data_IF_995785981807
#
_entry.id   IF_995785981807
#
_cell.length_a   1.000
_cell.length_b   1.000
_cell.length_c   1.000
_cell.angle_alpha   90.00
_cell.angle_beta   90.00
_cell.angle_gamma   90.00
#
_symmetry.space_group_name_H-M   'P 1'
#
loop_
_entity.id
_entity.type
_entity.pdbx_description
1 polymer ?
#
# COMPACT_ATOMS: atom_id res chain seq x y z
N UNK A 1 -8.43 -12.27 1.52
CA UNK A 1 -9.39 -12.39 2.74
C UNK A 1 -10.99 -12.69 2.32
N UNK A 2 -11.98 -13.06 3.83
CA UNK A 2 -13.02 -13.06 2.90
C UNK A 2 -13.93 -11.82 3.36
N UNK A 3 -14.68 -11.67 2.17
CA UNK A 3 -15.95 -10.64 1.92
C UNK A 3 -16.90 -11.44 3.23
N UNK A 4 -17.40 -10.42 4.43
CA UNK A 4 -18.56 -11.01 5.18
C UNK A 4 -19.39 -9.75 5.05
N UNK A 5 -20.85 -10.00 4.93
CA UNK A 5 -21.79 -9.04 5.16
C UNK A 5 -21.92 -8.19 3.71
N UNK A 6 -21.14 -9.04 3.07
CA UNK A 6 -21.64 -8.76 1.13
C UNK A 6 -22.75 -9.05 0.34
N UNK A 7 -23.60 -8.35 -0.03
CA UNK A 7 -24.59 -8.67 -0.57
C UNK A 7 -24.35 -7.95 -1.97
N UNK A 8 -25.28 -8.74 -2.94
CA UNK A 8 -25.30 -8.42 -4.34
C UNK A 8 -26.78 -8.54 -5.20
N UNK A 9 -27.05 -7.35 -5.74
CA UNK A 9 -28.29 -7.32 -6.56
C UNK A 9 -28.76 -8.80 -7.59
N UNK A 10 -29.76 -9.02 -7.36
CA UNK A 10 -30.26 -10.08 -8.60
C UNK A 10 -29.87 -9.20 -10.03
N UNK A 11 -28.94 -10.12 -10.83
CA UNK A 11 -28.74 -9.28 -12.01
C UNK A 11 -27.59 -8.28 -11.95
N UNK A 12 -26.70 -8.18 -10.67
CA UNK A 12 -25.66 -7.63 -11.05
C UNK A 12 -24.33 -8.73 -11.30
N UNK A 13 -23.49 -8.38 -12.16
CA UNK A 13 -22.52 -8.48 -13.15
C UNK A 13 -21.03 -9.02 -11.62
N UNK A 14 -21.12 -10.30 -11.92
CA UNK A 14 -20.02 -10.62 -10.96
C UNK A 14 -18.93 -10.67 -11.97
N UNK A 15 -17.71 -9.78 -12.02
CA UNK A 15 -16.62 -10.47 -12.29
C UNK A 15 -15.51 -11.06 -11.71
N UNK A 16 -15.40 -11.96 -11.16
CA UNK A 16 -14.30 -12.77 -10.30
C UNK A 16 -13.30 -13.45 -11.53
N UNK A 17 -12.06 -13.11 -10.93
CA UNK A 17 -10.59 -13.99 -11.66
C UNK A 17 -9.95 -14.04 -10.02
N UNK A 18 -10.10 -15.75 -9.04
CA UNK A 18 -9.41 -16.34 -8.51
C UNK A 18 -9.13 -17.99 -8.54
N UNK A 19 -7.88 -18.31 -8.62
CA UNK A 19 -7.84 -19.67 -8.08
C UNK A 19 -6.47 -19.84 -7.60
N UNK A 20 -6.31 -19.83 -6.25
CA UNK A 20 -4.83 -21.01 -5.80
C UNK A 20 -4.90 -21.64 -6.44
N UNK A 21 -4.23 -22.29 -7.36
CA UNK A 21 -3.76 -24.02 -8.13
C UNK A 21 -4.71 -24.15 -9.51
N UNK A 22 -5.68 -23.19 -9.69
CA UNK A 22 -6.72 -23.37 -10.82
C UNK A 22 -5.14 -23.20 -12.13
N UNK A 23 -5.43 -23.58 -13.20
CA UNK A 23 -4.76 -23.21 -14.35
C UNK A 23 -4.87 -21.70 -14.50
N UNK A 24 -3.94 -20.92 -15.07
CA UNK A 24 -4.22 -19.51 -15.22
C UNK A 24 -4.82 -18.62 -15.67
N UNK A 25 -5.86 -18.04 -15.25
CA UNK A 25 -7.09 -17.67 -16.67
C UNK A 25 -6.54 -16.30 -17.55
N UNK A 26 -5.24 -15.67 -17.12
CA UNK A 26 -4.74 -14.77 -18.46
C UNK A 26 -4.22 -16.17 -19.50
N UNK A 27 -5.10 -15.92 -21.23
CA UNK A 27 -4.43 -16.50 -22.27
C UNK A 27 -2.74 -16.54 -22.07
N UNK A 28 -2.46 -17.73 -22.41
CA UNK A 28 -0.69 -17.50 -22.70
C UNK A 28 -0.09 -16.43 -23.09
N UNK A 29 -0.31 -15.87 -24.23
CA UNK A 29 -0.32 -14.99 -25.26
C UNK A 29 -0.09 -13.35 -23.76
N UNK A 30 -1.44 -13.35 -23.09
CA UNK A 30 -1.18 -12.12 -21.99
C UNK A 30 -0.49 -12.31 -20.99
N UNK A 31 -0.30 -13.32 -20.83
CA UNK A 31 0.78 -13.98 -19.43
C UNK A 31 2.54 -13.70 -20.01
N UNK A 32 2.21 -13.78 -21.02
CA UNK A 32 3.87 -13.09 -22.11
C UNK A 32 4.12 -12.60 -21.73
N UNK A 33 3.08 -11.63 -22.04
CA UNK A 33 3.08 -9.43 -22.39
C UNK A 33 3.16 -9.26 -20.83
N UNK A 34 2.40 -9.98 -19.93
CA UNK A 34 2.67 -9.24 -18.34
C UNK A 34 4.25 -9.30 -17.99
N UNK A 35 4.30 -10.97 -18.35
CA UNK A 35 5.72 -11.30 -18.00
C UNK A 35 7.15 -11.00 -18.69
N UNK A 36 6.99 -10.20 -19.96
CA UNK A 36 7.30 -9.90 -20.89
C UNK A 36 7.93 -7.99 -20.26
N UNK A 37 6.76 -7.49 -19.56
CA UNK A 37 6.77 -6.13 -19.13
C UNK A 37 7.11 -6.11 -17.44
N UNK A 38 7.60 -7.22 -16.45
CA UNK A 38 8.09 -7.36 -15.71
C UNK A 38 7.20 -7.70 -14.29
N UNK A 39 5.45 -7.99 -14.60
CA UNK A 39 4.60 -8.24 -13.69
C UNK A 39 4.65 -9.40 -13.00
N UNK A 40 5.65 -9.67 -12.48
CA UNK A 40 5.60 -10.99 -11.59
C UNK A 40 5.01 -10.84 -10.09
N UNK A 41 4.29 -11.49 -9.35
CA UNK A 41 4.19 -11.17 -7.88
C UNK A 41 3.13 -10.85 -7.26
N UNK A 42 1.92 -11.62 -7.80
CA UNK A 42 0.26 -11.78 -7.09
C UNK A 42 0.39 -13.26 -6.48
N UNK A 43 -0.09 -13.00 -5.63
CA UNK A 43 -0.03 -14.46 -4.82
C UNK A 43 -1.68 -14.28 -3.95
N UNK A 44 -2.28 -13.51 -3.92
CA UNK A 44 -3.32 -13.29 -2.61
C UNK A 44 -4.56 -13.32 -3.93
N UNK A 45 -5.61 -14.19 -3.40
CA UNK A 45 -7.07 -13.59 -3.51
C UNK A 45 -8.14 -13.55 -2.72
N UNK A 46 -9.71 -13.58 -3.22
CA UNK A 46 -10.61 -13.82 -2.64
C UNK A 46 -11.20 -14.88 -2.72
N UNK A 47 -11.75 -15.64 -1.64
CA UNK A 47 -12.08 -17.33 -1.59
C UNK A 47 -13.28 -16.82 -0.95
N UNK A 48 -14.66 -17.23 -1.61
CA UNK A 48 -15.85 -17.32 -0.75
C UNK A 48 -16.18 -18.43 -0.29
N UNK A 49 -16.62 -18.77 1.27
CA UNK A 49 -16.21 -20.04 1.84
C UNK A 49 -18.26 -20.15 1.66
N UNK A 50 -18.95 -19.11 1.12
CA UNK A 50 -20.43 -19.41 1.58
C UNK A 50 -20.77 -18.05 1.12
N UNK A 51 -22.14 -18.40 0.25
CA UNK A 51 -22.57 -17.52 -0.11
C UNK A 51 -24.63 -17.61 0.02
N UNK A 52 -24.47 -16.67 0.95
CA UNK A 52 -26.27 -16.58 1.75
C UNK A 52 -27.11 -16.13 0.86
N UNK A 53 -28.13 -16.11 0.24
CA UNK A 53 -29.17 -15.46 -0.24
C UNK A 53 -29.50 -15.10 0.78
N UNK A 54 -29.62 -13.54 1.31
CA UNK A 54 -30.50 -13.15 2.61
C UNK A 54 -31.52 -12.44 1.98
N UNK A 55 -33.14 -13.27 1.95
CA UNK A 55 -34.16 -12.37 2.01
C UNK A 55 -34.50 -12.00 2.93
N UNK A 56 -34.99 -10.66 2.92
CA UNK A 56 -35.63 -9.69 3.22
C UNK A 56 -35.01 -9.20 4.36
N UNK A 57 -33.80 -8.78 3.98
CA UNK A 57 -33.37 -8.12 4.61
C UNK A 57 -33.56 -6.55 4.95
N UNK A 58 -33.95 -5.77 5.75
CA UNK A 58 -34.51 -4.75 6.42
C UNK A 58 -33.50 -3.35 5.77
N UNK A 59 -34.39 -2.76 5.07
CA UNK A 59 -33.40 -1.71 4.51
C UNK A 59 -32.60 -0.83 5.34
N UNK A 60 -33.00 -0.85 6.78
CA UNK A 60 -32.41 -0.40 7.23
C UNK A 60 -30.65 -0.66 8.30
N UNK A 61 -30.86 -1.93 7.31
CA UNK A 61 -29.31 -3.34 7.89
C UNK A 61 -28.61 -3.15 6.80
N UNK A 62 -28.63 -2.35 5.51
CA UNK A 62 -28.39 -2.07 4.19
C UNK A 62 -27.13 -0.67 3.60
N UNK A 63 -25.93 -0.79 3.54
CA UNK A 63 -25.26 0.44 2.89
C UNK A 63 -25.25 0.27 1.53
N UNK A 64 -26.47 0.25 0.81
CA UNK A 64 -26.01 0.13 -0.67
C UNK A 64 -24.97 1.46 -1.47
N UNK A 65 -24.51 1.11 -1.79
CA UNK A 65 -23.23 1.62 -2.83
C UNK A 65 -23.83 1.40 -4.56
N UNK A 66 -24.21 2.30 -4.59
CA UNK A 66 -24.71 2.34 -6.22
C UNK A 66 -23.37 1.75 -7.61
N UNK A 67 -23.70 2.21 -8.63
CA UNK A 67 -22.62 1.90 -9.60
C UNK A 67 -20.97 1.22 -8.93
N UNK A 68 -20.61 1.41 -10.00
CA UNK A 68 -18.93 1.00 -9.39
C UNK A 68 -17.84 0.99 -8.46
N UNK A 69 -18.05 -0.15 -7.51
CA UNK A 69 -17.48 -0.58 -6.10
C UNK A 69 -15.99 -0.97 -6.17
N UNK A 70 -14.79 -0.23 -5.65
CA UNK A 70 -13.71 -1.91 -5.12
C UNK A 70 -13.76 -1.60 -3.83
N UNK A 71 -13.27 -2.94 -3.60
CA UNK A 71 -13.15 -3.40 -2.46
C UNK A 71 -11.00 -3.47 -2.14
N UNK A 72 -10.74 -2.50 -1.48
CA UNK A 72 -9.21 -2.88 -1.02
C UNK A 72 -9.07 -3.82 0.38
N UNK A 73 -8.64 -4.70 0.90
CA UNK A 73 -8.39 -5.48 1.67
C UNK A 73 -6.54 -5.37 1.83
N UNK A 74 -6.10 -5.15 3.36
CA UNK A 74 -4.90 -5.09 3.61
C UNK A 74 -4.94 -6.59 4.01
N UNK A 75 -3.91 -7.16 4.45
CA UNK A 75 -3.60 -8.62 5.26
C UNK A 75 -3.71 -7.90 6.81
N UNK A 76 -3.28 -7.28 7.30
CA UNK A 76 -3.54 -6.73 8.35
C UNK A 76 -3.83 -5.33 8.60
N UNK A 77 -5.15 -5.28 9.68
CA UNK A 77 -5.91 -3.60 9.70
C UNK A 77 -4.22 -2.86 10.56
N UNK A 78 -4.58 -1.53 10.44
CA UNK A 78 -2.83 -0.77 11.11
C UNK A 78 -1.68 -1.31 10.41
N UNK A 79 -1.45 -1.33 9.65
CA UNK A 79 -0.20 -2.10 9.06
C UNK A 79 0.17 -1.18 7.64
N UNK A 80 1.20 -0.44 7.78
CA UNK A 80 1.50 0.67 6.58
C UNK A 80 1.74 -0.10 5.07
N UNK A 81 2.90 -1.32 5.60
CA UNK A 81 2.60 -2.29 4.45
C UNK A 81 1.76 -2.71 3.77
N UNK A 82 1.01 -3.52 4.52
CA UNK A 82 -0.14 -4.56 3.85
C UNK A 82 -1.09 -3.31 3.20
N UNK A 83 -1.27 -2.24 3.87
CA UNK A 83 -2.18 -1.38 3.50
C UNK A 83 -1.85 -0.80 1.88
N UNK A 84 -0.53 -0.24 2.05
CA UNK A 84 -0.13 -0.13 0.74
C UNK A 84 0.04 -1.13 -0.09
N UNK A 85 0.24 -2.53 -0.30
CA UNK A 85 0.20 -3.54 -0.75
C UNK A 85 -1.37 -3.74 -1.78
N UNK A 86 -2.09 -3.17 -0.81
CA UNK A 86 -3.52 -3.26 -1.37
C UNK A 86 -4.08 -2.12 -2.13
N UNK A 87 -4.06 -0.71 -1.86
CA UNK A 87 -4.26 0.32 -2.62
C UNK A 87 -3.67 0.89 -3.51
N UNK A 88 -2.23 0.09 -3.65
CA UNK A 88 -1.53 0.74 -5.25
C UNK A 88 -1.91 0.07 -6.06
N UNK A 89 -2.51 -0.50 -6.36
CA UNK A 89 -3.10 -1.70 -7.05
C UNK A 89 -4.35 -0.39 -7.85
N UNK A 90 -4.61 0.23 -7.28
CA UNK A 90 -5.57 1.78 -8.07
C UNK A 90 -4.28 2.49 -8.91
N UNK A 91 -3.27 2.75 -8.16
CA UNK A 91 -2.64 3.68 -8.76
C UNK A 91 -1.53 2.32 -10.27
N UNK A 92 -1.73 1.49 -10.62
CA UNK A 92 -1.20 0.51 -11.45
C UNK A 92 -1.87 0.31 -12.21
N UNK A 93 -3.45 0.25 -11.94
CA UNK A 93 -4.59 -0.07 -13.10
C UNK A 93 -4.79 1.25 -13.78
N UNK A 94 -4.55 2.63 -12.95
CA UNK A 94 -4.77 3.53 -13.92
C UNK A 94 -3.32 4.73 -14.90
N UNK A 95 -2.72 3.27 -14.36
CA UNK A 95 -1.48 3.96 -15.68
C UNK A 95 -1.99 2.74 -17.33
N UNK A 96 -3.40 1.83 -16.54
CA UNK A 96 -3.60 1.34 -18.03
C UNK A 96 -4.95 1.21 -18.03
N UNK A 97 -5.42 1.88 -18.57
CA UNK A 97 -7.09 2.28 -18.40
C UNK A 97 -7.41 1.58 -19.37
N UNK A 98 -7.01 0.85 -20.92
CA UNK A 98 -7.40 0.34 -21.30
C UNK A 98 -7.51 -1.52 -20.80
N UNK A 99 -6.88 -1.53 -19.74
CA UNK A 99 -7.13 -2.97 -19.36
C UNK A 99 -7.70 -2.90 -18.49
N UNK A 100 -8.15 -1.29 -17.56
CA UNK A 100 -9.00 -1.51 -16.29
C UNK A 100 -9.98 -0.45 -16.32
N UNK A 101 -11.16 -0.49 -17.30
CA UNK A 101 -11.62 0.61 -17.55
C UNK A 101 -12.80 0.99 -16.82
N UNK A 102 -12.71 0.04 -15.30
CA UNK A 102 -13.45 0.23 -14.16
C UNK A 102 -13.15 1.08 -13.54
N UNK A 103 -12.34 1.67 -13.55
CA UNK A 103 -11.30 2.34 -12.85
C UNK A 103 -11.70 4.04 -12.61
N UNK A 104 -11.72 4.23 -14.61
CA UNK A 104 -12.18 5.55 -15.00
C UNK A 104 -13.91 5.56 -14.30
N UNK A 105 -14.89 4.71 -14.04
CA UNK A 105 -15.40 4.86 -13.84
C UNK A 105 -16.09 4.72 -12.22
N UNK A 106 -15.16 4.55 -11.07
CA UNK A 106 -14.93 3.95 -10.15
C UNK A 106 -15.67 5.07 -9.03
N UNK A 107 -16.85 4.77 -8.22
CA UNK A 107 -17.44 5.93 -7.54
C UNK A 107 -17.31 5.28 -5.74
N UNK A 108 -16.98 3.94 -5.55
CA UNK A 108 -17.27 3.55 -4.14
C UNK A 108 -15.70 3.26 -3.95
N UNK A 109 -15.06 3.38 -2.89
CA UNK A 109 -13.59 2.52 -2.57
C UNK A 109 -14.02 2.09 -1.15
N UNK A 110 -14.34 0.89 -0.72
CA UNK A 110 -14.81 0.28 0.73
C UNK A 110 -13.25 -0.37 1.06
N UNK A 111 -12.78 0.00 2.37
CA UNK A 111 -11.47 -0.09 3.13
C UNK A 111 -12.05 -1.21 4.44
N UNK A 112 -12.39 -2.21 4.68
CA UNK A 112 -12.77 -2.93 5.37
C UNK A 112 -12.12 -3.03 6.88
N UNK A 113 -10.86 -2.91 6.64
CA UNK A 113 -10.08 -3.03 8.30
C UNK A 113 -9.34 -2.34 8.33
N UNK A 114 -10.04 -1.06 8.18
CA UNK A 114 -9.70 0.74 8.42
C UNK A 114 -10.60 1.30 9.13
N UNK A 115 -10.27 2.73 10.18
CA UNK A 115 -11.04 2.46 10.93
C UNK A 115 -10.37 4.34 10.55
N UNK A 116 -11.41 5.59 9.88
CA UNK A 116 -11.08 6.84 9.43
C UNK A 116 -10.96 7.54 10.47
N UNK A 117 -11.05 7.41 11.61
CA UNK A 117 -10.55 8.20 12.87
C UNK A 117 -9.32 7.55 13.85
N UNK A 118 -9.27 6.18 13.84
CA UNK A 118 -8.07 5.09 14.33
C UNK A 118 -7.15 5.38 13.63
N UNK A 119 -7.20 5.15 11.91
CA UNK A 119 -6.21 5.01 11.26
C UNK A 119 -4.81 5.31 10.92
N UNK A 120 -3.80 4.99 10.82
CA UNK A 120 -2.26 5.36 10.80
C UNK A 120 -2.49 6.82 9.84
N UNK A 121 -2.16 7.90 10.26
CA UNK A 121 -1.53 9.01 9.03
C UNK A 121 -1.26 8.78 7.97
N UNK A 122 -0.12 7.96 7.96
CA UNK A 122 1.07 7.28 6.95
C UNK A 122 0.17 6.42 6.12
N UNK A 123 -1.24 5.65 6.41
CA UNK A 123 -2.18 5.30 5.62
C UNK A 123 -2.91 6.06 4.86
N UNK A 124 -3.85 6.98 5.65
CA UNK A 124 -4.72 8.04 5.10
C UNK A 124 -3.90 8.63 4.05
N UNK A 125 -2.57 9.21 4.39
CA UNK A 125 -1.44 9.90 3.27
C UNK A 125 -1.44 9.23 2.07
N UNK A 126 -1.06 8.04 2.33
CA UNK A 126 -0.95 6.92 0.99
C UNK A 126 -1.54 6.93 0.17
N UNK A 127 -3.36 6.50 0.81
CA UNK A 127 -4.33 6.26 0.20
C UNK A 127 -4.71 7.84 -0.77
N UNK A 128 -4.71 8.73 0.04
CA UNK A 128 -4.95 10.33 -0.68
C UNK A 128 -3.56 10.74 -2.06
N UNK A 129 -2.49 10.08 -1.42
CA UNK A 129 -1.82 10.12 -2.86
C UNK A 129 -1.86 9.51 -4.19
N UNK A 130 -2.51 8.16 -3.48
CA UNK A 130 -2.85 6.76 -4.55
C UNK A 130 -3.60 6.95 -5.43
N UNK A 131 -4.81 7.97 -4.78
CA UNK A 131 -6.18 8.48 -5.08
C UNK A 131 -5.88 10.04 -6.39
N UNK A 132 -4.64 10.74 -5.90
CA UNK A 132 -4.65 11.61 -6.29
C UNK A 132 -3.63 11.21 -7.86
N UNK A 133 -2.60 10.52 -7.76
CA UNK A 133 -2.22 9.90 -9.36
C UNK A 133 -2.91 9.36 -9.87
N UNK A 134 -3.71 8.96 -9.63
CA UNK A 134 -4.99 7.60 -10.24
C UNK A 134 -5.77 8.52 -11.10
N UNK A 135 -5.80 9.98 -10.00
CA UNK A 135 -7.22 10.84 -10.69
C UNK A 135 -6.07 12.15 -12.34
N UNK A 136 -4.97 11.98 -12.17
CA UNK A 136 -4.04 12.49 -13.01
C UNK A 136 -4.07 11.54 -13.75
N UNK A 137 -4.38 10.35 -14.24
CA UNK A 137 -4.56 9.55 -15.19
C UNK A 137 -6.08 9.38 -15.58
N UNK A 138 -6.72 9.98 -15.23
CA UNK A 138 -8.41 10.20 -15.82
C UNK A 138 -9.16 9.27 -15.07
N UNK A 139 -8.65 9.09 -13.79
CA UNK A 139 -9.84 8.28 -12.75
C UNK A 139 -10.36 8.98 -11.88
N UNK A 140 -11.67 8.68 -11.54
CA UNK A 140 -12.61 9.18 -10.73
C UNK A 140 -12.27 9.38 -9.26
N UNK A 141 -12.22 10.24 -8.66
CA UNK A 141 -11.64 10.01 -7.12
C UNK A 141 -12.92 9.71 -6.63
N UNK A 142 -13.20 8.02 -6.04
CA UNK A 142 -14.35 7.50 -5.44
C UNK A 142 -14.74 8.07 -4.08
N UNK A 143 -15.87 8.07 -3.60
CA UNK A 143 -15.87 8.27 -2.13
C UNK A 143 -15.46 7.33 -1.49
N UNK A 144 -14.82 7.06 -0.50
CA UNK A 144 -14.09 6.63 0.40
C UNK A 144 -15.01 6.10 1.59
N UNK A 145 -14.95 5.14 1.84
CA UNK A 145 -16.01 4.12 3.03
C UNK A 145 -15.04 3.39 4.16
N UNK A 146 -15.46 3.64 5.10
CA UNK A 146 -14.39 2.71 5.99
C UNK A 146 -15.47 1.75 6.47
N UNK A 147 -15.32 0.45 6.84
CA UNK A 147 -16.27 -0.32 6.80
C UNK A 147 -16.74 -0.02 8.62
N UNK A 148 -15.48 0.75 9.51
CA UNK A 148 -15.83 1.00 11.12
C UNK A 148 -16.81 1.98 10.76
N UNK A 149 -16.81 3.00 10.09
CA UNK A 149 -17.73 4.34 10.03
C UNK A 149 -19.18 3.92 9.52
N UNK A 150 -19.18 2.99 8.48
CA UNK A 150 -20.53 1.99 8.57
C UNK A 150 -21.10 1.23 9.33
N UNK A 151 -20.45 0.77 10.66
CA UNK A 151 -20.76 -0.26 11.51
C UNK A 151 -21.04 -1.69 10.78
N UNK A 152 -20.06 -1.95 9.95
CA UNK A 152 -20.15 -3.15 9.24
C UNK A 152 -19.38 -4.36 9.94
N UNK A 153 -18.85 -4.12 11.36
CA UNK A 153 -18.15 -4.69 12.50
C UNK A 153 -19.12 -4.97 13.59
N UNK A 154 -19.54 -6.12 14.00
CA UNK A 154 -20.06 -6.11 14.86
C UNK A 154 -19.08 -5.73 16.05
N UNK A 155 -19.94 -4.87 16.55
CA UNK A 155 -19.11 -4.22 18.49
C UNK A 155 -19.11 -5.83 19.31
N UNK A 156 -18.05 -5.73 19.70
CA UNK A 156 -17.59 -6.62 20.81
C UNK A 156 -19.23 -7.45 21.58
N UNK A 157 -19.41 -8.44 21.46
CA UNK A 157 -20.55 -8.96 22.12
C UNK A 157 -22.36 -8.85 21.31
N UNK A 158 -22.08 -8.51 20.34
CA UNK A 158 -23.56 -8.18 19.47
C UNK A 158 -23.38 -9.73 18.70
N UNK A 159 -25.05 -9.64 18.41
CA UNK A 159 -25.45 -10.39 17.49
C UNK A 159 -25.02 -10.40 15.99
N UNK A 160 -24.35 -11.65 15.33
CA UNK A 160 -23.74 -11.57 14.32
C UNK A 160 -24.85 -10.91 13.20
N UNK A 161 -26.42 -11.28 13.27
CA UNK A 161 -26.97 -10.99 12.38
C UNK A 161 -27.65 -9.38 12.66
N UNK A 162 -26.86 -8.33 13.79
CA UNK A 162 -27.41 -7.13 13.57
C UNK A 162 -26.31 -6.32 12.99
N UNK A 163 -25.49 -6.44 12.88
CA UNK A 163 -24.53 -5.55 11.78
C UNK A 163 -24.82 -5.27 10.59
N UNK A 164 -25.01 -3.97 10.38
CA UNK A 164 -25.38 -3.78 8.80
C UNK A 164 -24.34 -4.20 7.44
N UNK A 165 -24.87 -4.74 6.02
CA UNK A 165 -24.57 -5.28 5.26
C UNK A 165 -23.88 -4.17 4.00
N UNK A 166 -23.02 -4.44 3.73
CA UNK A 166 -22.79 -3.12 2.52
C UNK A 166 -22.73 -4.03 1.36
N UNK A 167 -23.77 -3.31 0.58
CA UNK A 167 -24.23 -3.89 -0.81
C UNK A 167 -24.23 -3.15 -2.36
N UNK A 168 -23.88 -3.98 -2.89
CA UNK A 168 -22.81 -3.58 -4.47
C UNK A 168 -23.55 -3.82 -5.93
N UNK A 169 -24.14 -2.68 -6.49
CA UNK A 169 -24.20 -2.83 -7.50
C UNK A 169 -23.50 -3.56 -8.69
N UNK A 170 -22.55 -2.90 -8.56
CA UNK A 170 -21.21 -3.47 -9.25
C UNK A 170 -19.76 -3.59 -8.23
N UNK A 171 -19.02 -4.83 -8.37
CA UNK A 171 -18.33 -4.58 -7.39
C UNK A 171 -17.02 -5.27 -7.47
N UNK A 172 -15.49 -4.86 -7.81
CA UNK A 172 -14.31 -5.19 -8.00
C UNK A 172 -13.70 -5.33 -6.52
N UNK A 173 -13.10 -6.67 -6.35
CA UNK A 173 -11.94 -7.00 -5.78
C UNK A 173 -10.63 -6.83 -5.98
N UNK A 174 -10.25 -5.85 -4.86
CA UNK A 174 -8.49 -5.45 -5.37
C UNK A 174 -7.74 -6.79 -4.80
N UNK A 175 -6.67 -7.09 -5.38
CA UNK A 175 -5.78 -8.55 -5.36
C UNK A 175 -4.96 -7.72 -4.13
N UNK A 176 -3.98 -8.00 -3.20
CA UNK A 176 -2.32 -7.52 -2.90
C UNK A 176 -1.28 -7.86 -3.68
N UNK A 177 -0.33 -6.95 -3.46
CA UNK A 177 0.49 -7.52 -4.43
C UNK A 177 1.32 -8.02 -3.52
N UNK A 178 2.28 -9.03 -3.50
CA UNK A 178 2.92 -9.67 -2.54
C UNK A 178 4.55 -8.74 -2.67
N UNK A 179 5.11 -8.39 -1.63
CA UNK A 179 6.33 -7.86 -1.17
C UNK A 179 7.20 -8.52 -1.38
N UNK A 180 7.21 -10.18 -2.38
CA UNK A 180 8.77 -10.28 -2.83
C UNK A 180 8.96 -9.91 -3.74
N UNK A 181 8.16 -8.67 -4.65
CA UNK A 181 8.63 -8.46 -5.78
C UNK A 181 8.76 -6.30 -5.70
N UNK A 182 8.28 -6.11 -4.92
CA UNK A 182 8.17 -4.70 -4.61
C UNK A 182 6.84 -4.54 -4.86
N UNK A 183 6.48 -2.99 -4.26
CA UNK A 183 5.09 -2.14 -4.43
C UNK A 183 5.00 -1.92 -6.63
N UNK A 184 5.90 -1.85 -6.90
CA UNK A 184 6.07 -2.00 -8.51
C UNK A 184 6.61 -2.70 -9.10
N UNK A 185 5.96 -2.93 -10.32
CA UNK A 185 6.48 -3.73 -11.39
C UNK A 185 7.38 -3.08 -12.47
N UNK A 186 7.70 -2.49 -12.39
CA UNK A 186 8.76 -1.85 -13.45
C UNK A 186 9.31 -0.08 -12.64
N UNK A 187 10.70 -0.23 -12.97
CA UNK A 187 10.97 1.17 -12.24
C UNK A 187 11.11 2.40 -13.07
N UNK A 188 10.03 2.72 -13.51
CA UNK A 188 9.54 4.10 -14.55
C UNK A 188 8.12 3.71 -13.81
N UNK A 189 7.72 3.44 -13.09
CA UNK A 189 6.42 3.38 -12.28
C UNK A 189 6.58 3.88 -11.06
N UNK A 190 7.53 3.00 -10.48
CA UNK A 190 8.26 4.06 -9.42
C UNK A 190 8.54 5.60 -9.45
N UNK A 191 9.28 5.38 -10.27
CA UNK A 191 10.03 7.02 -10.61
C UNK A 191 8.46 8.35 -10.82
N UNK A 192 7.64 7.49 -11.54
CA UNK A 192 5.98 8.37 -11.82
C UNK A 192 4.93 8.38 -10.51
N UNK A 193 5.25 7.39 -9.37
CA UNK A 193 4.81 7.65 -8.03
C UNK A 193 5.50 8.39 -7.21
N UNK A 194 6.87 8.41 -7.29
CA UNK A 194 7.43 9.56 -6.84
C UNK A 194 7.50 11.13 -7.56
N UNK A 195 7.24 10.99 -8.54
CA UNK A 195 7.06 12.79 -9.10
C UNK A 195 5.18 13.03 -8.93
N UNK A 196 4.53 12.17 -8.67
CA UNK A 196 3.37 12.18 -8.48
C UNK A 196 3.11 12.38 -6.60
N UNK A 197 4.24 11.78 -6.04
CA UNK A 197 4.13 12.03 -4.30
C UNK A 197 4.74 13.80 -4.01
N UNK A 198 6.13 14.24 -5.17
CA UNK A 198 6.04 15.55 -5.51
C UNK A 198 5.54 16.33 -5.61
N UNK A 199 4.74 16.41 -6.36
CA UNK A 199 3.49 17.23 -7.15
C UNK A 199 2.88 18.07 -5.57
N UNK A 200 1.75 16.44 -5.22
CA UNK A 200 1.02 16.22 -4.24
C UNK A 200 1.14 17.03 -2.91
N UNK A 201 2.02 16.99 -2.38
CA UNK A 201 3.43 17.05 -1.13
C UNK A 201 3.96 18.45 -1.42
N UNK A 202 3.55 18.60 -2.15
CA UNK A 202 4.63 20.15 -3.21
C UNK A 202 5.96 20.13 -2.49
N UNK A 203 6.87 19.09 -2.84
CA UNK A 203 7.90 18.76 -2.33
C UNK A 203 8.87 19.13 -3.71
N UNK A 204 8.37 19.47 -4.82
CA UNK A 204 9.70 20.03 -5.93
C UNK A 204 9.93 20.91 -6.12
N UNK A 205 10.11 22.06 -5.36
CA UNK A 205 10.72 23.25 -4.79
C UNK A 205 12.39 22.68 -3.92
N UNK A 206 12.26 21.32 -3.13
CA UNK A 206 13.48 21.43 -2.24
C UNK A 206 14.19 20.36 -3.14
N UNK A 207 15.84 20.53 -3.54
CA UNK A 207 16.94 20.00 -4.00
C UNK A 207 17.25 19.06 -3.08
N UNK A 208 17.04 17.79 -4.08
CA UNK A 208 17.90 16.95 -4.00
C UNK A 208 19.67 16.96 -4.37
N UNK A 209 20.27 16.88 -3.56
CA UNK A 209 21.79 16.68 -4.02
C UNK A 209 22.01 15.73 -5.04
N UNK A 210 22.53 16.03 -5.48
CA UNK A 210 22.96 14.85 -6.57
C UNK A 210 24.19 14.19 -5.81
N UNK A 211 24.66 12.88 -6.41
CA UNK A 211 25.45 11.64 -6.03
C UNK A 211 26.82 12.55 -6.49
N UNK A 212 27.10 12.76 -6.33
CA UNK A 212 29.34 13.57 -6.77
C UNK A 212 29.94 12.45 -6.26
N UNK A 213 31.34 12.51 -6.54
CA UNK A 213 32.22 11.27 -6.49
C UNK A 213 32.68 11.77 -4.73
N UNK A 214 33.11 12.65 -4.15
CA UNK A 214 33.06 13.22 -2.93
C UNK A 214 31.48 13.18 -2.20
N UNK A 215 30.42 12.65 -2.46
CA UNK A 215 29.04 12.74 -1.82
C UNK A 215 29.06 11.81 -0.69
N UNK A 216 29.11 12.38 0.48
CA UNK A 216 28.99 11.26 2.06
C UNK A 216 27.56 11.18 1.85
N UNK A 217 27.27 9.79 1.29
CA UNK A 217 25.88 8.91 1.98
C UNK A 217 25.04 9.59 3.33
N UNK A 218 24.15 10.32 2.75
CA UNK A 218 23.10 10.75 3.76
C UNK A 218 22.18 9.09 4.35
N UNK A 219 22.58 8.78 5.69
CA UNK A 219 21.67 7.21 6.21
C UNK A 219 21.22 7.73 6.52
N UNK A 220 19.72 7.17 6.87
CA UNK A 220 18.39 7.21 7.88
C UNK A 220 18.78 5.87 8.75
N UNK A 221 18.35 5.98 9.61
CA UNK A 221 18.75 5.29 10.24
C UNK A 221 17.16 4.82 10.92
N UNK A 222 16.60 4.14 10.99
CA UNK A 222 15.32 3.81 11.13
C UNK A 222 14.72 3.29 12.59
N UNK A 223 14.44 4.30 13.73
CA UNK A 223 14.51 4.06 15.27
C UNK A 223 13.17 3.56 15.39
N UNK A 224 13.01 2.27 16.22
CA UNK A 224 11.01 1.48 16.29
C UNK A 224 11.28 1.13 18.30
N UNK A 225 10.20 1.60 18.18
CA UNK A 225 9.72 1.42 19.54
C UNK A 225 9.06 -0.16 19.74
N UNK A 226 9.25 -0.59 21.07
CA UNK A 226 8.33 -1.79 21.61
C UNK A 226 9.67 -3.14 20.72
N UNK A 227 9.11 -4.26 20.34
CA UNK A 227 9.64 -5.30 20.20
C UNK A 227 10.37 -5.57 19.10
N UNK A 228 10.40 -4.97 18.20
CA UNK A 228 11.15 -4.68 16.80
C UNK A 228 12.03 -3.74 16.77
N UNK A 229 13.25 -3.47 17.48
CA UNK A 229 14.17 -2.28 17.85
C UNK A 229 15.43 -2.92 17.62
N UNK A 230 16.28 -2.22 17.35
CA UNK A 230 17.40 -2.20 17.00
C UNK A 230 18.39 -2.18 18.87
N UNK A 231 18.95 -3.31 19.24
CA UNK A 231 19.14 -3.32 20.83
C UNK A 231 20.70 -2.63 20.75
N UNK A 232 21.82 -2.83 19.42
CA UNK A 232 23.05 -2.62 19.23
C UNK A 232 23.02 -1.48 18.70
N UNK A 233 22.12 -0.53 18.70
CA UNK A 233 22.12 0.77 17.79
C UNK A 233 23.68 1.55 18.01
N UNK A 234 24.32 1.78 19.06
CA UNK A 234 25.51 2.79 18.54
C UNK A 234 26.15 1.91 18.19
N UNK A 235 26.29 0.43 17.82
CA UNK A 235 27.64 -0.18 17.36
C UNK A 235 26.72 -0.56 16.14
N UNK A 236 25.48 -0.18 15.37
CA UNK A 236 25.37 0.09 14.10
C UNK A 236 25.59 1.61 13.04
N UNK A 237 25.96 2.46 14.33
CA UNK A 237 26.09 3.80 14.16
C UNK A 237 27.73 3.34 13.80
N UNK A 238 28.13 3.28 14.48
CA UNK A 238 29.85 3.09 14.74
C UNK A 238 30.00 2.01 13.22
N UNK A 239 29.53 0.93 13.34
CA UNK A 239 29.91 0.57 11.68
C UNK A 239 29.40 1.41 10.62
N UNK A 240 28.56 2.17 10.59
CA UNK A 240 28.36 3.20 9.62
C UNK A 240 29.14 4.11 9.27
N UNK A 241 29.92 4.75 10.35
CA UNK A 241 30.90 5.58 10.54
C UNK A 241 32.18 5.18 9.86
N UNK A 242 32.59 3.91 10.48
CA UNK A 242 33.65 3.39 10.27
C UNK A 242 34.06 2.96 9.04
N UNK A 243 33.12 3.18 8.44
CA UNK A 243 33.15 2.96 6.20
C UNK A 243 33.72 4.43 5.94
N UNK A 244 33.80 5.67 6.44
CA UNK A 244 34.29 6.49 5.94
C UNK A 244 33.26 7.15 5.15
N UNK A 245 32.14 6.29 4.44
CA UNK A 245 31.32 6.80 3.68
C UNK A 245 30.03 7.62 3.52
N UNK A 246 29.35 7.57 5.00
CA UNK A 246 28.43 8.54 5.46
C UNK A 246 28.38 9.72 6.45
N UNK A 247 27.26 10.69 5.78
CA UNK A 247 27.36 11.75 6.44
C UNK A 247 26.55 11.74 7.50
N UNK A 248 27.82 11.67 9.04
CA UNK A 248 27.32 11.80 10.29
C UNK A 248 26.72 12.72 10.52
N UNK A 249 26.47 14.19 10.22
CA UNK A 249 25.68 14.92 10.27
C UNK A 249 24.21 14.74 9.89
N UNK A 250 23.58 14.02 8.98
CA UNK A 250 22.90 13.58 8.57
C UNK A 250 22.37 12.58 9.35
N UNK A 251 23.06 11.56 9.87
CA UNK A 251 23.00 10.34 10.42
C UNK A 251 22.51 10.98 12.07
N UNK A 252 22.77 11.49 12.63
CA UNK A 252 22.33 12.03 13.88
C UNK A 252 21.33 12.74 13.63
N UNK A 253 21.20 13.46 12.79
CA UNK A 253 19.72 14.30 12.60
C UNK A 253 18.69 13.19 12.37
N UNK A 254 18.58 12.51 11.86
CA UNK A 254 18.02 11.30 11.03
C UNK A 254 17.85 10.40 12.06
N UNK A 255 17.97 9.39 13.22
CA UNK A 255 17.80 8.84 14.35
C UNK A 255 16.42 9.14 14.58
N UNK A 256 15.13 8.85 13.97
CA UNK A 256 13.89 9.10 14.74
C UNK A 256 13.21 7.85 13.94
N UNK A 257 11.99 7.93 14.90
CA UNK A 257 10.89 6.95 14.81
C UNK A 257 10.01 7.22 13.94
N UNK A 258 9.59 7.23 12.80
CA UNK A 258 8.86 7.24 11.82
C UNK A 258 7.28 7.35 12.37
N UNK A 259 6.88 6.57 12.71
CA UNK A 259 5.45 6.76 13.46
C UNK A 259 4.78 7.96 14.35
N UNK A 260 5.80 8.78 14.71
CA UNK A 260 5.95 10.41 15.35
C UNK A 260 5.88 11.58 14.37
N UNK A 261 5.97 11.48 12.83
CA UNK A 261 6.51 12.14 11.93
C UNK A 261 5.02 12.19 10.98
N UNK A 262 4.86 13.38 10.53
CA UNK A 262 3.64 13.09 9.72
C UNK A 262 3.73 12.57 7.58
N UNK A 263 3.22 12.07 7.60
CA UNK A 263 3.31 11.45 6.12
C UNK A 263 4.66 11.74 5.39
N UNK A 264 3.63 13.49 4.81
CA UNK A 264 4.73 14.50 4.50
C UNK A 264 6.18 14.53 5.13
N UNK A 265 6.23 14.70 6.10
CA UNK A 265 7.36 14.94 6.61
C UNK A 265 8.71 13.47 6.53
N UNK A 266 7.73 12.19 6.58
CA UNK A 266 8.47 11.18 5.93
C UNK A 266 8.85 11.20 4.72
N UNK A 267 7.92 11.01 3.28
CA UNK A 267 8.57 11.34 2.06
C UNK A 267 9.70 12.00 2.08
N UNK A 268 9.72 13.62 2.74
CA UNK A 268 10.51 14.36 2.80
C UNK A 268 11.97 14.36 3.29
N UNK A 269 11.64 13.06 4.11
CA UNK A 269 12.99 12.37 4.89
C UNK A 269 13.44 11.21 3.62
N UNK A 270 12.80 10.73 3.00
CA UNK A 270 13.27 9.57 2.17
C UNK A 270 13.50 9.99 0.96
N UNK A 271 13.29 10.84 0.51
CA UNK A 271 14.05 11.92 -0.90
C UNK A 271 15.27 12.08 -0.84
N UNK A 272 15.55 12.41 0.58
CA UNK A 272 17.08 13.08 0.74
C UNK A 272 17.98 11.85 1.47
N UNK A 273 17.34 10.50 1.63
CA UNK A 273 18.09 9.08 2.13
C UNK A 273 19.04 8.77 0.52
N UNK A 274 20.07 8.65 0.80
CA UNK A 274 20.69 7.51 -0.01
C UNK A 274 20.56 6.05 0.49
N UNK A 275 20.94 5.86 2.09
CA UNK A 275 21.26 4.81 2.58
C UNK A 275 19.80 4.53 3.60
N UNK A 276 19.27 3.42 3.61
CA UNK A 276 18.05 3.74 4.78
C UNK A 276 18.44 2.18 5.18
N UNK A 277 18.69 2.24 6.78
CA UNK A 277 19.11 1.09 7.47
C UNK A 277 17.94 0.57 8.78
N UNK A 278 17.29 -0.27 8.67
CA UNK A 278 16.07 -0.59 9.27
C UNK A 278 15.72 -1.87 9.41
N UNK A 279 15.38 -2.21 10.96
CA UNK A 279 14.84 -3.68 11.40
C UNK A 279 13.58 -3.88 10.75
N UNK A 280 13.64 -4.95 9.89
CA UNK A 280 12.81 -6.19 9.48
C UNK A 280 11.06 -5.27 10.41
N UNK A 281 10.24 -4.98 9.32
CA UNK A 281 9.01 -4.36 9.30
C UNK A 281 8.72 -3.87 8.24
N UNK A 282 7.52 -3.24 9.09
CA UNK A 282 6.37 -2.02 8.37
C UNK A 282 7.58 -0.60 8.11
N UNK A 283 7.83 -0.03 8.51
CA UNK A 283 8.44 1.13 8.68
C UNK A 283 9.18 1.37 7.27
N UNK A 284 10.15 -0.35 6.44
CA UNK A 284 10.78 -0.20 5.66
C UNK A 284 10.04 0.36 4.17
N UNK A 285 8.88 0.14 3.86
CA UNK A 285 7.75 0.72 3.17
C UNK A 285 8.18 1.91 2.76
N UNK A 286 8.20 3.00 3.77
CA UNK A 286 9.04 4.40 3.49
C UNK A 286 10.27 4.46 1.85
N UNK A 287 10.78 3.47 1.72
CA UNK A 287 12.08 3.05 0.96
C UNK A 287 11.39 3.30 -0.20
N UNK A 288 10.38 3.14 -0.65
CA UNK A 288 9.49 3.73 -2.11
C UNK A 288 9.40 4.90 -2.38
N UNK A 289 9.98 6.11 -1.19
CA UNK A 289 9.91 7.21 -1.81
C UNK A 289 11.50 7.82 -1.69
N UNK A 290 12.25 6.56 -1.54
CA UNK A 290 14.08 6.67 -1.99
C UNK A 290 13.98 7.46 -3.70
N UNK A 291 15.19 8.06 -3.68
CA UNK A 291 15.45 8.30 -5.01
C UNK A 291 16.15 7.00 -6.11
N UNK A 292 16.16 6.91 -7.28
CA UNK A 292 16.46 6.02 -7.86
C UNK A 292 18.09 5.51 -7.64
N UNK A 293 18.38 4.72 -7.41
CA UNK A 293 20.28 3.88 -7.05
C UNK A 293 20.10 4.51 -5.33
N UNK A 294 19.18 4.66 -4.44
CA UNK A 294 19.40 4.78 -2.95
C UNK A 294 19.59 2.90 -2.67
N UNK A 295 20.09 2.88 -1.71
CA UNK A 295 19.93 1.33 -1.22
C UNK A 295 18.92 1.26 0.35
N UNK A 296 18.43 0.15 0.61
CA UNK A 296 18.33 -0.35 1.63
C UNK A 296 18.27 -1.49 2.16
N UNK A 297 18.67 -1.26 3.29
CA UNK A 297 19.47 -2.46 4.05
C UNK A 297 18.05 -3.01 5.04
N UNK A 298 17.74 -3.99 4.90
CA UNK A 298 16.43 -4.34 5.69
C UNK A 298 17.43 -5.42 6.73
N UNK A 299 17.80 -5.42 8.04
CA UNK A 299 17.84 -6.10 8.96
C UNK A 299 17.49 -7.17 9.69
N UNK A 300 17.55 -8.33 9.48
CA UNK A 300 16.52 -9.73 10.03
C UNK A 300 17.24 -10.46 11.09
N UNK A 301 16.54 -11.15 11.80
CA UNK A 301 16.76 -11.85 13.04
C UNK A 301 18.02 -12.49 12.81
N UNK A 302 19.26 -12.78 13.91
CA UNK A 302 20.69 -12.34 13.63
C UNK A 302 21.69 -12.96 13.03
N UNK A 303 21.10 -13.29 12.07
CA UNK A 303 22.27 -13.93 10.39
C UNK A 303 21.77 -13.57 9.17
N UNK A 304 20.65 -12.96 9.00
CA UNK A 304 20.45 -12.22 7.88
C UNK A 304 20.25 -11.07 7.53
N UNK A 305 20.88 -10.19 6.58
CA UNK A 305 20.66 -8.72 6.04
C UNK A 305 20.51 -8.98 4.82
N UNK A 306 19.15 -8.47 4.27
CA UNK A 306 18.69 -8.01 2.94
C UNK A 306 19.03 -7.00 2.27
N UNK A 307 19.89 -6.62 1.06
CA UNK A 307 19.83 -5.18 0.57
C UNK A 307 19.20 -5.44 -1.09
N UNK A 308 18.34 -4.34 -0.92
CA UNK A 308 17.92 -3.83 -1.98
C UNK A 308 18.42 -2.51 -2.45
N UNK A 309 18.07 -2.40 -4.03
CA UNK A 309 18.62 -1.20 -4.27
C UNK A 309 17.47 -0.42 -4.99
N UNK A 310 17.02 0.49 -5.01
CA UNK A 310 15.95 1.39 -5.27
C UNK A 310 15.62 2.18 -6.32
#
# INVERSE_FOLDING_TARGET
>A
GVARNACLRRGGEVVLRRSGSAPPLLGDALRRRLASQGQYGFRFGWEFTEVEVVDGASEQMVHWMPGPAAVALPAYGRNVHHFAESVIMLFHASLHPEIYPWLVSLEHLLLPLTSGEQELEWNLGFLDLVLFAAAEHGATRPLVHFAEDLGLWPREGANRGEAPMACFEQLVLLGMTTSEFGLFAHPREADLFRAHADVHLGLGGTPVPALGPEHQMRTFLVERSGSRRLLNKGQVEEAIAFTGLADLHFLNSTARTFELESFRTQVSWMRQTDLLVAVHGSGIINGIFMDPGSVVIDLLCPSFAEVQVC
#
